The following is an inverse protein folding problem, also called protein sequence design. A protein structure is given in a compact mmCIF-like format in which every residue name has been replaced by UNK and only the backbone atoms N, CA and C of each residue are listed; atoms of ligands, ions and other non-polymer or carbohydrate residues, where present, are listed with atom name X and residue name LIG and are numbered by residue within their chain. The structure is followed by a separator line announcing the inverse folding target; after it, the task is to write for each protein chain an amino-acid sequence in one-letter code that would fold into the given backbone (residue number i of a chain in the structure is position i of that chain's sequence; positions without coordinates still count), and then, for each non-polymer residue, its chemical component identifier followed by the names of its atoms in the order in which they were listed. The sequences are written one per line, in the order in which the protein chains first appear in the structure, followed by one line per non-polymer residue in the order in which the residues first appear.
data_IF_965232251918
#
_entry.id   IF_965232251918
#
_cell.length_a   1.000
_cell.length_b   1.000
_cell.length_c   1.000
_cell.angle_alpha   90.00
_cell.angle_beta   90.00
_cell.angle_gamma   90.00
#
_symmetry.space_group_name_H-M   'P 1'
#
loop_
_entity.id
_entity.type
_entity.pdbx_description
1 polymer ?
#
# COMPACT_ATOMS: atom_id res chain seq x y z
N UNK A 1 -12.74 1.73 -18.37
CA UNK A 1 -10.83 0.95 -17.52
C UNK A 1 -11.01 0.14 -16.33
N UNK A 2 -10.32 -0.44 -16.15
CA UNK A 2 -10.30 -0.94 -14.54
C UNK A 2 -8.83 -0.35 -13.86
N UNK A 3 -8.68 -0.67 -12.70
CA UNK A 3 -7.40 0.11 -11.98
C UNK A 3 -7.57 -0.94 -11.01
N UNK A 4 -6.56 -1.19 -10.21
CA UNK A 4 -5.46 -1.67 -9.26
C UNK A 4 -5.49 -0.62 -7.98
N UNK A 5 -5.03 -1.29 -7.22
CA UNK A 5 -4.81 -0.63 -5.87
C UNK A 5 -3.66 -1.38 -5.64
N UNK A 6 -2.51 -0.88 -5.63
CA UNK A 6 -1.32 -1.76 -4.80
C UNK A 6 -0.47 -0.82 -3.60
N UNK A 7 -0.41 -1.82 -2.41
CA UNK A 7 -0.22 -1.57 -1.59
C UNK A 7 1.11 -1.98 -1.24
N UNK A 8 2.45 -1.90 -0.99
CA UNK A 8 3.75 -2.52 -0.81
C UNK A 8 4.49 -1.76 0.85
N UNK A 9 4.38 -2.52 1.47
CA UNK A 9 4.63 -2.21 2.93
C UNK A 9 6.42 -2.67 2.94
N UNK A 10 7.21 -1.98 2.79
CA UNK A 10 8.99 -2.25 3.04
C UNK A 10 9.06 -1.81 4.36
N UNK A 11 9.59 -2.40 5.54
CA UNK A 11 10.43 -2.46 6.90
C UNK A 11 11.72 -2.35 6.88
N UNK A 12 12.30 -1.45 8.03
CA UNK A 12 13.80 -1.61 8.38
C UNK A 12 14.32 -2.61 9.15
N UNK A 13 15.06 -3.13 9.42
CA UNK A 13 15.66 -4.15 10.24
C UNK A 13 17.15 -3.65 10.30
N UNK A 14 17.11 -3.32 11.58
CA UNK A 14 18.58 -3.18 12.13
C UNK A 14 19.37 -4.52 11.72
N UNK A 15 20.09 -4.35 11.46
CA UNK A 15 21.24 -5.95 11.01
C UNK A 15 22.82 -5.67 11.23
N UNK A 16 23.15 -5.58 12.78
CA UNK A 16 24.23 -5.03 13.15
C UNK A 16 24.45 -3.78 12.82
N UNK A 17 25.76 -3.59 12.15
CA UNK A 17 25.75 -2.04 11.46
C UNK A 17 25.01 -1.57 10.30
N UNK A 18 24.35 -2.21 9.66
CA UNK A 18 23.56 -2.16 8.36
C UNK A 18 22.30 -2.15 8.80
N UNK A 19 21.55 -1.28 8.03
CA UNK A 19 19.90 -1.34 7.85
C UNK A 19 19.43 -2.36 6.83
N UNK A 20 18.94 -3.40 7.19
CA UNK A 20 18.50 -4.39 5.85
C UNK A 20 16.92 -3.87 5.22
N UNK A 21 17.08 -3.12 4.14
CA UNK A 21 15.58 -3.36 3.62
C UNK A 21 14.79 -4.46 3.53
N UNK A 22 13.59 -4.86 4.20
CA UNK A 22 12.71 -6.02 3.75
C UNK A 22 11.78 -5.20 2.99
N UNK A 23 11.31 -5.97 1.99
CA UNK A 23 10.14 -5.51 0.81
C UNK A 23 9.26 -7.11 1.19
N UNK A 24 8.28 -6.41 1.85
CA UNK A 24 7.18 -7.23 1.96
C UNK A 24 6.61 -7.37 0.74
N UNK A 25 5.71 -8.59 0.77
CA UNK A 25 5.03 -9.20 -0.72
C UNK A 25 3.82 -8.12 -0.81
N UNK A 26 4.06 -7.27 -2.33
CA UNK A 26 2.95 -6.18 -2.37
C UNK A 26 1.18 -6.55 -2.60
N UNK A 27 0.55 -6.16 -1.62
CA UNK A 27 -1.13 -6.42 -1.95
C UNK A 27 -1.16 -5.95 -3.02
N UNK A 28 -2.28 -6.49 -4.24
CA UNK A 28 -2.94 -5.85 -4.80
C UNK A 28 -4.55 -5.88 -4.94
N UNK A 29 -5.43 -4.98 -5.22
CA UNK A 29 -6.66 -5.03 -4.54
C UNK A 29 -7.21 -5.16 -6.36
N UNK A 30 -8.11 -6.03 -6.85
CA UNK A 30 -8.18 -6.10 -8.00
C UNK A 30 -9.71 -5.32 -8.51
N UNK A 31 -9.79 -4.59 -9.48
CA UNK A 31 -10.93 -4.69 -10.55
C UNK A 31 -12.23 -3.74 -10.12
N UNK A 32 -11.63 -2.39 -10.09
CA UNK A 32 -12.60 -1.55 -9.43
C UNK A 32 -12.86 -0.33 -10.67
N UNK A 33 -13.54 0.73 -10.65
CA UNK A 33 -13.75 1.32 -11.77
C UNK A 33 -13.32 2.54 -10.77
N UNK A 34 -12.78 3.68 -11.09
CA UNK A 34 -11.97 4.60 -11.14
C UNK A 34 -12.47 5.00 -9.69
N UNK A 35 -13.61 5.53 -9.31
CA UNK A 35 -14.76 6.11 -8.22
C UNK A 35 -13.97 4.71 -7.10
N UNK A 36 -14.54 3.46 -7.43
CA UNK A 36 -14.24 2.81 -6.38
C UNK A 36 -13.44 2.44 -5.54
N UNK A 37 -11.92 2.65 -6.90
CA UNK A 37 -10.68 2.21 -6.63
C UNK A 37 -9.89 3.36 -5.82
N UNK A 38 -10.71 4.75 -5.75
CA UNK A 38 -10.01 6.15 -5.08
C UNK A 38 -10.46 5.78 -4.00
N UNK A 39 -11.74 5.09 -3.77
CA UNK A 39 -12.40 5.48 -2.63
C UNK A 39 -11.94 4.58 -1.46
N UNK A 40 -11.51 3.11 -2.04
CA UNK A 40 -10.68 2.08 -1.32
C UNK A 40 -8.93 2.64 -1.37
N UNK A 41 -8.49 3.26 -2.05
CA UNK A 41 -7.64 4.19 -1.86
C UNK A 41 -7.47 4.63 -0.48
N UNK A 42 -8.31 6.29 -0.80
CA UNK A 42 -8.53 6.79 0.76
C UNK A 42 -9.22 6.08 1.97
N UNK A 43 -10.00 5.06 1.86
CA UNK A 43 -10.12 4.75 3.25
C UNK A 43 -8.85 3.30 3.78
N UNK A 44 -7.92 3.30 2.83
CA UNK A 44 -6.00 2.48 3.13
C UNK A 44 -5.35 3.83 4.18
N UNK A 45 -5.52 5.06 2.92
CA UNK A 45 -4.95 6.12 3.45
C UNK A 45 -5.03 6.52 5.08
N UNK A 46 -6.60 6.64 5.32
CA UNK A 46 -7.12 7.08 6.64
C UNK A 46 -6.83 6.11 7.33
N UNK A 47 -6.95 5.10 7.25
CA UNK A 47 -6.47 3.96 8.04
C UNK A 47 -5.50 3.42 8.59
N UNK A 48 -4.37 4.11 7.37
CA UNK A 48 -2.81 4.31 7.90
C UNK A 48 -2.71 5.44 8.74
N UNK A 49 -3.35 6.33 8.62
CA UNK A 49 -2.66 7.83 9.05
C UNK A 49 -3.21 7.91 10.36
N UNK A 50 -4.14 6.84 10.77
CA UNK A 50 -5.52 6.67 12.30
C UNK A 50 -4.49 5.88 13.22
N UNK A 51 -3.59 5.13 12.41
CA UNK A 51 -2.86 3.77 13.17
C UNK A 51 -1.29 3.76 13.78
N UNK A 52 -0.90 4.35 12.72
CA UNK A 52 0.63 4.62 12.69
C UNK A 52 0.77 6.36 12.97
N UNK A 53 1.91 6.48 13.07
CA UNK A 53 2.54 8.14 13.42
C UNK A 53 3.03 8.19 12.10
N UNK A 54 2.65 8.81 10.91
CA UNK A 54 3.36 8.81 9.81
C UNK A 54 3.83 10.11 8.88
N UNK A 55 4.97 10.02 8.24
CA UNK A 55 4.86 11.21 7.51
C UNK A 55 4.69 10.72 5.87
N UNK A 56 3.68 11.92 5.47
CA UNK A 56 3.14 11.48 4.15
C UNK A 56 3.76 12.61 3.26
N UNK A 57 3.96 11.69 1.70
CA UNK A 57 4.67 11.97 0.57
C UNK A 57 3.69 12.31 -0.18
N UNK A 58 3.34 13.06 -1.48
CA UNK A 58 2.81 12.50 -2.74
C UNK A 58 3.62 12.63 -3.80
N UNK A 59 4.06 11.21 -4.52
CA UNK A 59 5.38 11.49 -5.47
C UNK A 59 4.73 10.84 -6.56
N UNK A 60 5.68 11.27 -8.02
CA UNK A 60 5.49 10.89 -9.19
C UNK A 60 5.79 9.40 -9.26
N UNK A 61 4.46 8.69 -9.72
CA UNK A 61 4.43 7.31 -10.15
C UNK A 61 4.93 7.35 -11.80
N UNK A 62 4.97 5.58 -12.19
CA UNK A 62 5.43 5.18 -13.43
C UNK A 62 4.29 6.35 -14.18
N UNK A 63 4.05 5.70 -15.63
CA UNK A 63 3.44 6.00 -16.79
C UNK A 63 2.20 5.27 -16.19
N UNK A 64 1.85 4.22 -15.63
CA UNK A 64 0.72 3.14 -15.36
C UNK A 64 0.56 3.84 -14.20
N UNK A 65 0.75 4.25 -13.15
CA UNK A 65 0.88 4.53 -11.45
C UNK A 65 -0.27 5.91 -11.95
N UNK A 66 -1.51 6.40 -11.43
CA UNK A 66 -2.09 7.70 -11.76
C UNK A 66 -2.16 8.05 -10.18
N UNK A 67 -2.34 7.66 -9.18
CA UNK A 67 -1.99 8.02 -7.73
C UNK A 67 -0.59 7.51 -6.94
N UNK A 68 0.33 7.90 -6.70
CA UNK A 68 1.58 7.15 -5.89
C UNK A 68 1.45 7.79 -4.51
N UNK A 69 1.29 7.41 -3.57
CA UNK A 69 1.25 7.88 -2.27
C UNK A 69 2.44 7.28 -1.31
N UNK A 70 3.52 7.71 -1.00
CA UNK A 70 4.42 7.51 0.58
C UNK A 70 4.32 7.60 1.65
N UNK A 71 4.43 6.71 2.34
CA UNK A 71 4.06 6.81 3.89
C UNK A 71 5.00 5.81 4.70
N UNK A 72 5.72 6.92 5.29
CA UNK A 72 6.74 6.50 6.40
C UNK A 72 6.28 6.44 7.74
N UNK A 73 6.21 5.19 8.38
CA UNK A 73 5.48 4.84 9.50
C UNK A 73 6.41 4.97 10.35
N UNK A 74 6.00 5.07 11.86
CA UNK A 74 6.82 4.89 12.86
C UNK A 74 5.72 4.23 13.91
N UNK A 75 5.88 3.08 14.61
CA UNK A 75 5.12 2.87 15.94
C UNK A 75 6.10 1.71 16.82
N UNK A 76 5.84 2.04 18.27
CA UNK A 76 6.68 1.59 18.96
C UNK A 76 7.86 1.13 18.76
N UNK A 77 8.77 2.23 17.88
CA UNK A 77 10.31 1.97 17.91
C UNK A 77 10.45 1.36 16.41
N UNK A 78 9.90 1.02 15.96
CA UNK A 78 9.78 0.97 14.45
C UNK A 78 9.32 1.26 13.12
N UNK A 79 10.03 1.58 12.40
CA UNK A 79 10.24 2.28 11.05
C UNK A 79 10.04 1.82 9.76
N UNK A 80 8.75 1.72 9.47
CA UNK A 80 9.21 1.14 7.84
C UNK A 80 8.25 2.44 6.64
N UNK A 81 8.17 2.16 5.48
CA UNK A 81 7.71 2.56 4.62
C UNK A 81 6.58 1.91 3.89
N UNK A 82 5.15 2.44 3.34
CA UNK A 82 4.17 1.68 3.12
C UNK A 82 4.03 3.07 1.53
N UNK A 83 4.16 2.58 0.71
CA UNK A 83 3.60 2.87 -0.47
C UNK A 83 2.26 2.22 -1.00
N UNK A 84 1.38 3.19 -1.61
CA UNK A 84 0.05 3.05 -2.20
C UNK A 84 0.02 3.77 -3.07
N UNK A 85 -0.24 3.01 -4.32
CA UNK A 85 -0.81 3.47 -5.80
C UNK A 85 -1.76 2.79 -6.21
N UNK A 86 -2.33 4.06 -7.20
CA UNK A 86 -3.43 3.50 -8.05
C UNK A 86 -2.55 3.41 -9.46
N UNK A 87 -3.52 2.05 -10.14
CA UNK A 87 -2.86 1.87 -11.10
C UNK A 87 -3.77 1.68 -12.38
N UNK A 88 -3.85 2.24 -13.70
CA UNK A 88 -4.81 1.90 -14.67
C UNK A 88 -4.46 0.21 -15.28
N UNK A 89 -5.28 -0.64 -15.35
CA UNK A 89 -4.94 -1.96 -15.91
C UNK A 89 -5.29 -1.75 -17.85
N UNK A 90 -4.53 -1.55 -18.29
CA UNK A 90 -4.76 -1.36 -20.11
C UNK A 90 -3.93 -2.41 -20.65
N UNK A 91 -4.47 -2.47 -21.56
CA UNK A 91 -3.21 -3.20 -22.28
C UNK A 91 -1.25 -2.91 -22.79
N UNK A 92 -1.47 -1.55 -22.48
CA UNK A 92 -0.06 -1.43 -21.89
C UNK A 92 0.40 -1.44 -20.45
N UNK A 93 -0.85 -1.23 -19.65
CA UNK A 93 -0.10 -1.28 -18.40
C UNK A 93 -1.16 -2.67 -17.70
N UNK A 94 -0.26 -3.90 -17.99
CA UNK A 94 -0.78 -5.21 -17.73
C UNK A 94 -0.87 -4.60 -15.77
N UNK A 95 -1.77 -6.33 -15.36
CA UNK A 95 -1.90 -6.40 -13.51
C UNK A 95 -0.67 -6.34 -13.17
N UNK A 96 -0.49 -5.62 -12.19
CA UNK A 96 0.44 -5.47 -10.84
C UNK A 96 0.72 -6.91 -10.46
N UNK A 97 1.69 -7.32 -9.97
CA UNK A 97 2.44 -8.23 -9.27
C UNK A 97 1.68 -8.53 -7.66
N UNK A 98 1.48 -9.30 -6.85
CA UNK A 98 1.80 -9.25 -5.78
C UNK A 98 0.44 -10.42 -5.23
N UNK A 99 0.02 -10.80 -3.66
CA UNK A 99 -1.25 -11.30 -3.05
C UNK A 99 -2.16 -10.45 -3.05
N UNK A 100 -3.34 -11.14 -4.45
CA UNK A 100 -5.03 -10.34 -4.56
C UNK A 100 -5.50 -10.45 -2.98
N UNK A 101 -5.84 -9.41 -3.02
CA UNK A 101 -7.07 -9.47 -2.03
C UNK A 101 -8.36 -8.88 -2.49
N UNK A 102 -9.28 -10.14 -2.44
CA UNK A 102 -10.26 -9.70 -2.94
C UNK A 102 -11.16 -9.16 -1.54
N UNK A 103 -11.94 -7.98 -2.10
CA UNK A 103 -12.62 -6.70 -1.22
C UNK A 103 -14.32 -7.24 -1.04
N UNK A 104 -14.88 -7.75 -0.38
CA UNK A 104 -15.57 -8.15 -0.17
C UNK A 104 -16.84 -7.31 1.10
N UNK A 105 -16.12 -6.80 1.86
CA UNK A 105 -16.42 -5.65 3.06
C UNK A 105 -15.72 -4.61 3.53
N UNK A 106 -16.07 -3.49 3.18
CA UNK A 106 -14.83 -2.41 3.10
C UNK A 106 -14.02 -2.64 4.42
N UNK A 107 -15.05 -2.36 5.28
CA UNK A 107 -13.98 -2.05 6.94
C UNK A 107 -13.24 -3.29 7.03
N UNK A 108 -13.37 -4.06 6.44
CA UNK A 108 -12.83 -6.24 7.01
C UNK A 108 -11.84 -6.02 6.13
N UNK A 109 -11.88 -5.61 4.64
CA UNK A 109 -10.71 -5.53 3.86
C UNK A 109 -9.82 -4.17 4.39
N UNK A 110 -10.11 -3.35 4.49
CA UNK A 110 -8.74 -2.23 5.12
C UNK A 110 -8.48 -3.18 6.09
N UNK A 111 -8.85 -2.97 7.07
CA UNK A 111 -8.39 -3.83 8.64
C UNK A 111 -7.41 -4.80 8.23
N UNK A 112 -7.77 -6.14 7.38
CA UNK A 112 -6.53 -6.99 6.53
C UNK A 112 -5.64 -6.01 6.02
N UNK A 113 -5.22 -5.33 5.71
CA UNK A 113 -4.49 -4.36 4.94
C UNK A 113 -3.37 -3.65 5.95
N UNK A 114 -4.27 -3.30 6.87
CA UNK A 114 -3.44 -3.07 7.95
C UNK A 114 -2.60 -3.88 8.63
N UNK A 115 -3.55 -4.46 9.24
CA UNK A 115 -3.11 -6.11 9.71
C UNK A 115 -1.69 -7.11 9.48
N UNK A 116 -1.77 -6.60 7.77
CA UNK A 116 -0.30 -7.18 7.34
C UNK A 116 0.70 -6.44 7.14
N UNK A 117 0.14 -4.78 7.25
CA UNK A 117 1.39 -3.45 7.24
C UNK A 117 2.09 -3.77 8.86
N UNK A 118 1.22 -4.23 10.03
CA UNK A 118 1.69 -4.30 10.61
C UNK A 118 2.57 -5.40 10.75
N UNK A 119 2.13 -6.80 10.30
CA UNK A 119 3.18 -7.97 10.27
C UNK A 119 4.50 -7.30 9.69
N UNK A 120 4.47 -7.14 8.52
CA UNK A 120 5.47 -6.75 7.65
C UNK A 120 6.06 -5.62 8.67
N UNK A 121 5.87 -4.90 9.37
CA UNK A 121 6.83 -3.94 10.10
C UNK A 121 7.47 -4.36 11.17
N UNK A 122 6.71 -5.75 11.24
CA UNK A 122 7.15 -6.19 12.55
C UNK A 122 8.37 -6.88 12.66
#
# INVERSE_FOLDING_TARGET
MKYEVVVIPESFHPFGKHNMEHICVPMVIEGRSYNVAMEVLNGIDKAIMSKFNVTFEEVKGDDCDIVYRKYELNKDGKTGIVHVKLRKVTGECGKANGNRIEVFEFERDIQSIIEEIENCLS
#
